data_IF_076281398271
#
_entry.id   IF_076281398271
#
_cell.length_a   1.000
_cell.length_b   1.000
_cell.length_c   1.000
_cell.angle_alpha   90.00
_cell.angle_beta   90.00
_cell.angle_gamma   90.00
#
_symmetry.space_group_name_H-M   'P 1'
#
loop_
_entity.id
_entity.type
_entity.pdbx_description
1 polymer ?
#
# COMPACT_ATOMS: atom_id res chain seq x y z
N UNK A 1 38.31 19.40 6.15
CA UNK A 1 39.15 20.26 4.79
C UNK A 1 38.72 20.05 3.75
N UNK A 2 38.34 20.37 2.92
CA UNK A 2 37.33 20.35 1.74
C UNK A 2 35.91 20.45 1.18
N UNK A 3 35.34 21.53 1.79
CA UNK A 3 33.77 22.02 1.80
C UNK A 3 33.55 23.21 1.85
N UNK A 4 35.14 24.26 1.28
CA UNK A 4 34.97 25.43 1.83
C UNK A 4 35.13 26.24 0.64
N UNK A 5 34.33 27.23 0.09
CA UNK A 5 34.24 27.99 -1.03
C UNK A 5 33.84 27.46 -2.40
N UNK A 6 32.73 28.07 -2.63
CA UNK A 6 31.26 27.71 -3.46
C UNK A 6 30.05 28.00 -3.54
N UNK A 7 30.06 29.05 -2.31
CA UNK A 7 28.76 29.72 -2.38
C UNK A 7 29.26 31.36 -2.52
N UNK A 8 29.39 31.25 -3.55
CA UNK A 8 29.14 33.07 -4.20
C UNK A 8 27.65 33.47 -3.08
N UNK A 9 27.87 35.34 -2.90
CA UNK A 9 26.54 35.34 -2.56
C UNK A 9 25.52 35.81 -3.14
N UNK A 10 24.71 34.58 -3.08
CA UNK A 10 23.26 34.62 -3.70
C UNK A 10 22.50 35.68 -2.45
N UNK A 11 22.54 36.75 -3.10
CA UNK A 11 21.32 37.75 -2.53
C UNK A 11 20.29 37.25 -1.96
N UNK A 12 20.18 36.82 -0.79
CA UNK A 12 18.86 35.99 0.08
C UNK A 12 17.68 36.79 -0.62
N UNK A 13 17.69 38.06 -0.71
CA UNK A 13 16.66 38.74 -1.38
C UNK A 13 16.31 38.55 -2.88
N UNK A 14 16.91 38.33 -3.71
CA UNK A 14 16.88 37.88 -4.83
C UNK A 14 16.20 36.37 -4.72
N UNK A 15 16.98 35.41 -4.19
CA UNK A 15 16.72 33.85 -4.30
C UNK A 15 15.12 34.03 -3.61
N UNK A 16 14.86 34.96 -2.66
CA UNK A 16 13.13 35.06 -2.06
C UNK A 16 12.23 35.02 -3.41
N UNK A 17 12.11 36.46 -4.00
CA UNK A 17 11.97 36.76 -5.17
C UNK A 17 11.59 35.99 -6.16
N UNK A 18 12.68 35.09 -6.75
CA UNK A 18 12.71 34.22 -7.63
C UNK A 18 11.57 32.86 -7.43
N UNK A 19 12.15 32.58 -5.50
CA UNK A 19 10.63 31.15 -5.53
C UNK A 19 9.25 32.10 -5.23
N UNK A 20 9.53 32.87 -5.30
CA UNK A 20 7.70 33.33 -4.73
C UNK A 20 7.23 33.83 -6.90
N UNK A 21 7.98 33.98 -7.74
CA UNK A 21 7.66 34.17 -8.65
C UNK A 21 7.75 32.62 -9.55
N UNK A 22 8.58 31.92 -8.93
CA UNK A 22 8.35 30.43 -9.52
C UNK A 22 6.86 29.80 -8.69
N UNK A 23 6.80 30.12 -7.67
CA UNK A 23 5.42 29.72 -7.34
C UNK A 23 4.07 30.02 -7.65
N UNK A 24 4.11 31.17 -7.74
CA UNK A 24 3.40 32.14 -8.72
C UNK A 24 2.84 31.58 -10.14
N UNK A 25 4.02 31.64 -10.91
CA UNK A 25 4.44 30.65 -12.52
C UNK A 25 3.60 29.23 -12.38
N UNK A 26 4.05 28.36 -11.49
CA UNK A 26 3.53 27.28 -11.04
C UNK A 26 2.08 27.18 -10.55
N UNK A 27 1.43 28.10 -9.58
CA UNK A 27 0.12 28.15 -9.58
C UNK A 27 -0.71 28.43 -10.55
N UNK A 28 -0.49 29.40 -11.40
CA UNK A 28 -0.93 29.96 -12.75
C UNK A 28 -0.79 28.55 -13.81
N UNK A 29 -0.13 27.38 -13.51
CA UNK A 29 0.20 26.38 -14.79
C UNK A 29 0.87 27.11 -15.93
N UNK A 30 1.93 28.18 -15.96
CA UNK A 30 2.58 28.98 -16.81
C UNK A 30 2.98 27.53 -17.77
N UNK A 31 2.65 28.01 -19.39
CA UNK A 31 3.19 26.89 -20.31
C UNK A 31 4.32 26.17 -20.79
N UNK A 32 5.83 27.05 -20.19
CA UNK A 32 7.33 26.97 -19.77
C UNK A 32 7.31 25.99 -18.53
N UNK A 33 6.95 26.25 -17.35
CA UNK A 33 6.78 25.04 -16.40
C UNK A 33 5.87 23.82 -16.93
N UNK A 34 4.52 23.61 -17.58
CA UNK A 34 4.25 22.57 -18.13
C UNK A 34 4.62 21.81 -19.03
N UNK A 35 5.52 22.40 -19.86
CA UNK A 35 6.44 21.87 -20.55
C UNK A 35 7.40 21.11 -20.03
N UNK A 36 8.13 21.13 -19.51
CA UNK A 36 9.49 20.15 -18.52
C UNK A 36 8.91 18.87 -18.61
N UNK A 37 9.97 17.94 -17.80
CA UNK A 37 10.02 17.02 -17.97
C UNK A 37 8.54 16.23 -16.46
N UNK A 38 8.15 15.19 -16.72
CA UNK A 38 7.30 14.60 -15.77
C UNK A 38 8.22 14.67 -14.25
N UNK A 39 9.42 14.43 -14.22
CA UNK A 39 10.10 14.35 -13.33
C UNK A 39 10.53 15.61 -12.52
N UNK A 40 10.48 16.93 -13.28
CA UNK A 40 11.40 17.97 -12.82
C UNK A 40 9.83 18.39 -12.13
N UNK A 41 8.69 18.48 -12.93
CA UNK A 41 7.74 18.69 -12.04
C UNK A 41 7.45 17.98 -11.05
N UNK A 42 7.74 16.95 -10.63
CA UNK A 42 7.49 15.89 -9.61
C UNK A 42 8.55 16.60 -8.62
N UNK A 43 9.60 16.99 -8.64
CA UNK A 43 10.57 17.61 -7.98
C UNK A 43 10.15 19.54 -7.68
N UNK A 44 10.05 20.06 -8.43
CA UNK A 44 9.62 21.54 -8.45
C UNK A 44 8.33 21.63 -7.67
N UNK A 45 7.54 20.57 -7.83
CA UNK A 45 6.51 20.64 -6.25
C UNK A 45 6.55 20.32 -5.39
N UNK A 46 7.57 19.19 -5.42
CA UNK A 46 7.85 18.82 -3.85
C UNK A 46 8.53 20.12 -2.90
N UNK A 47 9.45 20.77 -4.14
CA UNK A 47 10.52 21.63 -3.26
C UNK A 47 9.47 23.01 -2.88
N UNK A 48 8.65 23.10 -4.06
CA UNK A 48 7.44 24.12 -3.71
C UNK A 48 6.70 23.95 -2.42
N UNK A 49 6.09 23.16 -1.98
CA UNK A 49 5.33 22.48 -0.81
C UNK A 49 6.51 22.34 0.19
N UNK A 50 7.38 21.82 0.32
CA UNK A 50 8.62 22.44 1.10
C UNK A 50 9.34 23.67 1.85
N UNK A 51 8.67 24.66 1.21
CA UNK A 51 9.14 25.79 0.69
C UNK A 51 8.43 26.58 1.74
N UNK A 52 6.77 26.02 2.11
CA UNK A 52 6.23 25.96 2.99
C UNK A 52 6.52 26.54 4.34
N UNK A 53 7.72 25.02 4.53
CA UNK A 53 7.98 25.27 6.19
C UNK A 53 8.72 26.43 6.75
N UNK A 54 8.96 27.10 5.46
CA UNK A 54 10.10 28.65 6.25
C UNK A 54 8.88 29.81 6.48
N UNK A 55 7.67 29.62 6.47
CA UNK A 55 6.56 30.04 7.35
C UNK A 55 5.78 30.19 8.15
N UNK A 56 6.07 31.12 9.02
CA UNK A 56 5.84 31.28 10.47
C UNK A 56 5.09 31.21 11.00
N UNK A 57 3.54 31.47 10.29
CA UNK A 57 2.65 31.70 10.31
C UNK A 57 1.10 31.05 9.57
N UNK A 58 0.96 29.66 10.94
CA UNK A 58 0.18 28.68 9.75
C UNK A 58 -0.86 29.32 8.94
N UNK A 59 -1.51 30.38 8.91
CA UNK A 59 -2.96 30.74 8.05
C UNK A 59 -2.38 31.19 6.67
N UNK A 60 -0.93 31.81 7.21
CA UNK A 60 -0.44 32.06 5.40
C UNK A 60 0.23 30.98 4.98
N UNK A 61 0.64 29.82 5.72
CA UNK A 61 1.59 28.47 5.16
C UNK A 61 0.21 28.11 4.66
N UNK A 62 -0.68 28.03 5.21
CA UNK A 62 -2.52 27.18 4.47
C UNK A 62 -2.65 28.30 3.28
N UNK A 63 -3.03 29.90 3.11
CA UNK A 63 -3.30 29.88 2.22
C UNK A 63 -1.69 30.14 0.91
N UNK A 64 -0.85 29.52 1.03
CA UNK A 64 0.09 29.28 0.25
C UNK A 64 -0.05 28.41 -0.65
N UNK A 65 0.18 26.96 0.27
CA UNK A 65 -0.31 25.73 -0.20
C UNK A 65 -1.76 25.55 -1.01
N UNK A 66 -2.47 26.22 -0.58
CA UNK A 66 -3.58 26.27 -1.33
C UNK A 66 -3.79 27.26 -2.68
N UNK A 67 -3.13 28.55 -2.81
CA UNK A 67 -2.68 28.90 -4.01
C UNK A 67 -2.51 28.37 -5.05
N UNK A 68 -1.24 27.55 -4.26
CA UNK A 68 0.14 26.69 -4.95
C UNK A 68 -1.02 25.33 -5.79
N UNK A 69 -2.13 24.23 -5.10
CA UNK A 69 -2.35 23.42 -5.51
C UNK A 69 -3.63 23.54 -6.18
N UNK A 70 -4.35 24.57 -5.76
CA UNK A 70 -5.88 24.73 -6.23
C UNK A 70 -6.39 24.97 -7.30
N UNK A 71 -5.46 25.77 -8.11
CA UNK A 71 -5.28 25.18 -9.59
C UNK A 71 -5.58 23.62 -10.38
N UNK A 72 -4.50 23.22 -9.84
CA UNK A 72 -3.92 21.85 -10.04
C UNK A 72 -5.06 21.31 -9.96
N UNK A 73 -5.65 20.65 -8.78
CA UNK A 73 -6.99 20.14 -8.01
C UNK A 73 -8.12 20.51 -8.74
N UNK A 74 -8.41 22.07 -8.93
CA UNK A 74 -9.38 22.41 -9.82
C UNK A 74 -9.33 21.42 -11.52
N UNK A 75 -8.07 21.67 -12.18
CA UNK A 75 -7.99 21.50 -13.12
C UNK A 75 -8.17 19.68 -13.33
N UNK A 76 -7.90 18.85 -12.19
CA UNK A 76 -7.96 17.13 -11.97
C UNK A 76 -9.88 17.30 -12.03
N UNK A 77 -10.42 17.75 -11.20
CA UNK A 77 -11.84 18.03 -11.05
C UNK A 77 -12.33 18.45 -12.09
N UNK A 78 -12.34 19.60 -12.74
CA UNK A 78 -12.25 19.71 -13.83
C UNK A 78 -12.07 18.54 -15.32
N UNK A 79 -11.31 18.06 -15.50
CA UNK A 79 -11.32 16.65 -16.57
C UNK A 79 -11.96 16.00 -16.09
N UNK A 80 -12.28 15.22 -15.15
CA UNK A 80 -12.75 14.28 -14.22
C UNK A 80 -14.48 14.48 -14.44
N UNK A 81 -14.78 15.82 -14.32
CA UNK A 81 -16.17 16.04 -14.50
C UNK A 81 -16.98 16.27 -16.03
N UNK A 82 -16.01 15.82 -17.17
CA UNK A 82 -16.40 16.62 -18.62
C UNK A 82 -17.18 15.15 -19.18
N UNK A 83 -18.03 15.13 -20.00
CA UNK A 83 -18.71 14.67 -20.10
C UNK A 83 -17.96 13.47 -21.19
N UNK A 84 -16.90 14.38 -21.97
CA UNK A 84 -16.66 14.11 -23.06
C UNK A 84 -15.44 13.42 -23.21
N UNK A 85 -14.93 12.96 -21.58
CA UNK A 85 -13.61 12.44 -21.17
C UNK A 85 -13.27 11.38 -21.57
N UNK A 86 -13.80 10.20 -22.08
CA UNK A 86 -13.85 9.05 -22.35
C UNK A 86 -13.15 8.97 -23.89
N UNK A 87 -13.56 10.07 -24.86
CA UNK A 87 -13.47 10.11 -26.28
C UNK A 87 -12.11 11.38 -26.19
N UNK A 88 -11.64 12.19 -24.81
CA UNK A 88 -10.38 13.21 -25.62
C UNK A 88 -9.16 12.20 -24.75
N UNK A 89 -9.40 11.43 -23.84
CA UNK A 89 -8.66 10.44 -23.45
C UNK A 89 -7.44 9.64 -24.18
N UNK A 90 -7.83 9.35 -25.20
CA UNK A 90 -7.07 8.93 -26.75
C UNK A 90 -5.96 10.00 -26.92
N UNK A 91 -5.89 11.23 -26.43
CA UNK A 91 -5.19 12.57 -27.52
C UNK A 91 -4.26 12.46 -26.70
N UNK A 92 -3.10 12.86 -27.34
CA UNK A 92 -1.55 12.45 -27.02
C UNK A 92 -1.11 13.96 -25.92
N UNK A 93 -2.05 14.94 -26.37
CA UNK A 93 -1.83 16.30 -25.57
C UNK A 93 -2.52 16.09 -24.43
N UNK A 94 -3.83 15.21 -24.24
CA UNK A 94 -4.56 15.35 -22.68
C UNK A 94 -3.98 14.31 -21.76
N UNK A 95 -3.27 13.36 -22.49
CA UNK A 95 -2.67 12.59 -21.53
C UNK A 95 -1.09 13.07 -21.13
N UNK A 96 -0.52 14.12 -21.95
CA UNK A 96 0.60 14.64 -21.04
C UNK A 96 0.25 15.40 -20.21
N UNK A 97 -0.76 16.16 -20.38
CA UNK A 97 -1.25 17.24 -19.17
C UNK A 97 -1.62 16.14 -18.46
N UNK A 98 -2.70 15.34 -18.29
CA UNK A 98 -3.17 14.58 -16.99
C UNK A 98 -2.03 13.82 -16.12
N UNK A 99 -0.46 13.68 -17.12
CA UNK A 99 0.62 12.91 -16.87
C UNK A 99 1.25 14.04 -16.02
N UNK A 100 1.17 15.39 -15.76
CA UNK A 100 1.75 16.45 -15.82
C UNK A 100 1.00 16.61 -14.29
N UNK A 101 -0.14 16.77 -14.33
CA UNK A 101 -1.37 16.90 -13.01
C UNK A 101 -0.83 16.20 -11.90
N UNK A 102 -0.94 14.83 -12.26
CA UNK A 102 -0.95 13.66 -11.60
C UNK A 102 1.08 13.97 -11.01
N UNK A 103 1.97 13.66 -11.89
CA UNK A 103 3.10 14.04 -10.85
C UNK A 103 3.27 15.63 -10.53
N UNK A 104 2.72 16.34 -10.36
CA UNK A 104 2.87 17.54 -9.85
C UNK A 104 1.95 17.52 -8.39
N UNK A 105 0.86 16.82 -8.56
CA UNK A 105 0.07 15.97 -7.28
C UNK A 105 1.01 15.03 -5.97
N UNK A 106 2.11 13.81 -7.29
CA UNK A 106 2.91 13.42 -6.85
C UNK A 106 3.73 13.92 -5.58
N UNK A 107 4.17 14.75 -6.20
CA UNK A 107 5.50 15.81 -5.85
C UNK A 107 4.80 16.75 -5.23
N UNK A 108 3.61 17.53 -4.86
CA UNK A 108 3.06 17.83 -3.75
C UNK A 108 3.22 17.08 -2.13
N UNK A 109 2.46 15.80 -2.46
CA UNK A 109 2.25 14.54 -1.50
C UNK A 109 3.94 14.27 -0.90
N UNK A 110 4.50 14.30 -1.87
CA UNK A 110 5.97 13.92 -1.22
C UNK A 110 6.70 15.56 -0.50
N UNK A 111 6.60 16.47 -0.80
CA UNK A 111 6.62 17.54 -0.27
C UNK A 111 6.26 17.90 1.18
N UNK A 112 5.10 16.94 1.70
CA UNK A 112 4.64 17.36 2.66
C UNK A 112 5.54 17.19 4.39
N UNK A 113 5.07 18.53 4.97
CA UNK A 113 5.76 18.53 6.32
C UNK A 113 4.36 18.55 6.86
N UNK A 114 4.83 18.28 8.04
CA UNK A 114 3.92 17.81 9.33
C UNK A 114 3.03 19.15 9.37
N UNK A 115 3.50 20.33 9.30
CA UNK A 115 3.14 21.98 9.55
C UNK A 115 1.90 22.10 8.51
N UNK A 116 2.62 21.70 7.42
CA UNK A 116 1.43 21.87 5.97
C UNK A 116 0.68 20.61 5.62
N UNK A 117 0.61 19.60 6.65
CA UNK A 117 -0.05 18.38 6.46
C UNK A 117 -1.58 18.54 5.91
N UNK A 118 -2.14 19.38 7.02
CA UNK A 118 -3.44 19.47 6.87
C UNK A 118 -4.46 20.10 5.67
N UNK A 119 -3.53 21.10 5.10
CA UNK A 119 -3.81 22.14 3.87
C UNK A 119 -3.77 21.42 2.86
N UNK A 120 -2.67 20.87 3.02
CA UNK A 120 -2.02 19.85 1.57
C UNK A 120 -2.81 18.29 1.68
N UNK A 121 -3.58 17.80 2.95
CA UNK A 121 -4.58 16.71 2.66
C UNK A 121 -5.79 17.20 2.27
N UNK A 122 -6.14 18.70 2.50
CA UNK A 122 -7.56 18.77 2.43
C UNK A 122 -7.73 18.95 0.52
N UNK A 123 -6.65 19.54 -0.17
CA UNK A 123 -6.46 19.38 -1.50
C UNK A 123 -6.00 17.99 -1.69
N UNK A 124 -5.82 16.93 -1.43
CA UNK A 124 -5.59 15.34 -2.01
C UNK A 124 -7.27 15.04 -1.54
N UNK A 125 -7.91 15.55 -0.53
CA UNK A 125 -9.20 14.83 -0.28
C UNK A 125 -10.37 15.67 -1.62
N UNK A 126 -10.00 16.52 -1.72
CA UNK A 126 -11.03 17.39 -3.07
C UNK A 126 -10.95 16.60 -4.00
N UNK A 127 -9.40 15.70 -4.40
CA UNK A 127 -9.74 15.04 -5.89
C UNK A 127 -9.73 13.57 -5.80
N UNK A 128 -9.75 13.51 -4.48
CA UNK A 128 -9.83 11.98 -3.97
C UNK A 128 -10.98 10.67 -5.36
N UNK A 129 -12.04 11.68 -5.26
CA UNK A 129 -13.17 11.07 -6.34
C UNK A 129 -12.52 10.90 -7.72
N UNK A 130 -12.13 12.48 -8.04
CA UNK A 130 -11.91 12.70 -9.06
C UNK A 130 -10.74 12.00 -10.06
N UNK A 131 -9.63 11.45 -9.16
CA UNK A 131 -8.75 10.42 -9.26
C UNK A 131 -9.34 8.75 -9.96
N UNK A 132 -10.31 8.65 -9.11
CA UNK A 132 -11.11 7.19 -8.96
C UNK A 132 -11.91 7.33 -10.80
N UNK A 133 -12.03 8.58 -10.68
CA UNK A 133 -13.27 9.02 -12.21
C UNK A 133 -11.79 8.58 -13.04
N UNK A 134 -10.77 8.92 -13.53
CA UNK A 134 -9.63 9.01 -14.18
C UNK A 134 -8.96 8.08 -14.20
N UNK A 135 -9.04 6.96 -12.90
CA UNK A 135 -8.60 5.75 -12.93
C UNK A 135 -9.77 4.57 -13.58
N UNK A 136 -11.10 5.28 -14.11
CA UNK A 136 -12.24 4.13 -14.35
C UNK A 136 -11.74 4.58 -16.30
N UNK A 137 -11.51 5.71 -16.81
CA UNK A 137 -11.73 6.41 -18.07
C UNK A 137 -9.88 5.83 -18.39
N UNK A 138 -9.17 6.14 -17.76
CA UNK A 138 -8.02 5.37 -17.80
C UNK A 138 -7.65 4.13 -18.05
N UNK A 139 -8.30 2.90 -18.07
CA UNK A 139 -8.47 1.89 -17.68
C UNK A 139 -7.65 1.09 -18.40
N UNK A 140 -7.02 1.16 -19.62
CA UNK A 140 -6.54 1.02 -20.88
C UNK A 140 -5.02 1.80 -21.16
N UNK A 141 -4.72 2.22 -20.20
CA UNK A 141 -3.34 2.87 -20.52
C UNK A 141 -2.92 2.95 -19.49
N UNK A 142 -1.80 1.88 -19.27
CA UNK A 142 -0.87 1.53 -18.27
C UNK A 142 -0.23 2.44 -17.77
N UNK A 143 0.67 2.72 -18.07
CA UNK A 143 1.43 3.97 -17.60
C UNK A 143 0.57 5.36 -16.46
N UNK A 144 -0.14 5.50 -17.14
CA UNK A 144 -1.37 6.72 -16.60
C UNK A 144 -2.10 5.62 -15.30
N UNK A 145 -2.19 4.89 -15.38
CA UNK A 145 -2.99 3.66 -14.29
C UNK A 145 -1.76 3.59 -12.83
N UNK A 146 -0.31 3.22 -13.59
CA UNK A 146 0.36 2.85 -12.42
C UNK A 146 0.92 4.42 -12.05
N UNK A 147 0.64 5.57 -12.59
CA UNK A 147 1.08 7.07 -11.61
C UNK A 147 0.12 7.06 -11.03
N UNK A 148 -1.63 7.05 -11.05
CA UNK A 148 -2.32 7.15 -10.36
C UNK A 148 -2.10 6.27 -8.68
N UNK A 149 -1.67 4.94 -9.24
CA UNK A 149 -1.51 3.89 -8.56
C UNK A 149 -0.50 4.36 -7.21
N UNK A 150 1.00 5.02 -8.11
CA UNK A 150 1.92 5.43 -7.24
C UNK A 150 1.37 6.96 -6.13
N UNK A 151 0.92 7.58 -7.06
CA UNK A 151 -0.05 8.73 -6.65
C UNK A 151 -0.66 8.62 -4.88
N UNK A 152 -1.83 7.00 -4.75
CA UNK A 152 -2.32 7.01 -3.83
C UNK A 152 -1.15 6.70 -3.30
N UNK A 153 -0.11 5.83 -3.45
CA UNK A 153 0.93 5.13 -2.32
C UNK A 153 1.40 6.23 -1.49
N UNK A 154 2.06 7.68 -2.49
CA UNK A 154 2.52 8.41 -1.60
C UNK A 154 1.82 9.78 -0.66
N UNK A 155 0.32 10.11 -0.98
CA UNK A 155 -0.60 10.56 -0.44
C UNK A 155 -0.65 9.77 0.47
N UNK A 156 -0.80 8.13 0.70
CA UNK A 156 -0.96 7.69 2.13
C UNK A 156 0.49 7.82 2.82
N UNK A 157 1.66 7.99 2.06
CA UNK A 157 2.60 7.46 3.02
C UNK A 157 2.96 8.90 3.87
N UNK A 158 2.38 10.57 2.85
CA UNK A 158 2.63 11.50 3.27
C UNK A 158 1.67 12.34 4.62
N UNK A 159 0.82 11.32 4.50
CA UNK A 159 -0.55 11.76 5.87
C UNK A 159 -1.12 10.91 6.49
N UNK A 160 -0.54 9.79 6.25
CA UNK A 160 -0.52 8.73 7.15
C UNK A 160 -0.74 8.64 9.05
N UNK A 161 0.21 9.25 9.10
CA UNK A 161 1.03 9.57 10.20
C UNK A 161 0.10 10.68 11.06
N UNK A 162 -0.63 11.28 10.44
CA UNK A 162 -0.42 12.62 11.08
C UNK A 162 -2.16 12.97 11.14
N UNK A 163 -3.62 12.37 10.54
CA UNK A 163 -4.21 12.03 9.74
C UNK A 163 -5.51 12.23 11.00
N UNK A 164 -6.08 12.63 11.48
CA UNK A 164 -7.16 12.69 12.56
C UNK A 164 -8.28 11.44 11.89
N UNK A 165 -8.87 10.89 12.83
CA UNK A 165 -9.78 9.78 12.93
C UNK A 165 -10.72 9.83 11.65
N UNK A 166 -11.42 10.73 11.39
CA UNK A 166 -12.49 11.32 10.43
C UNK A 166 -11.44 10.95 9.28
N UNK A 167 -10.92 11.81 8.93
CA UNK A 167 -10.19 12.01 7.49
C UNK A 167 -9.31 10.75 7.28
N UNK A 168 -8.98 9.95 7.96
CA UNK A 168 -8.21 8.47 8.10
C UNK A 168 -9.17 7.78 7.39
N UNK A 169 -10.70 7.71 7.64
CA UNK A 169 -11.67 7.09 7.58
C UNK A 169 -12.09 7.06 6.10
N UNK A 170 -11.87 8.94 5.36
CA UNK A 170 -11.91 8.42 3.95
C UNK A 170 -10.90 8.36 3.39
N UNK A 171 -9.75 8.69 3.88
CA UNK A 171 -8.80 7.91 3.43
C UNK A 171 -8.85 6.61 2.94
N UNK A 172 -9.03 5.89 4.07
CA UNK A 172 -9.26 4.11 3.80
C UNK A 172 -10.27 3.86 2.56
N UNK A 173 -11.38 4.51 2.99
CA UNK A 173 -12.52 3.76 1.88
C UNK A 173 -12.00 4.50 0.58
N UNK A 174 -11.42 5.31 0.02
CA UNK A 174 -10.88 5.78 -0.64
C UNK A 174 -9.86 5.08 -1.33
N UNK A 175 -8.77 4.39 -0.64
CA UNK A 175 -7.95 3.00 -0.96
C UNK A 175 -9.06 1.62 -1.44
N UNK A 176 -9.59 1.69 -0.76
CA UNK A 176 -10.67 0.25 -0.58
C UNK A 176 -10.93 0.53 -1.85
N UNK A 177 -11.49 1.77 -2.35
CA UNK A 177 -12.44 1.84 -3.66
C UNK A 177 -11.53 1.65 -5.40
N UNK A 178 -10.26 2.55 -5.11
CA UNK A 178 -9.31 2.29 -5.70
C UNK A 178 -8.62 0.50 -6.54
N UNK A 179 -8.92 -0.14 -5.37
CA UNK A 179 -8.28 -1.31 -5.16
C UNK A 179 -9.26 -2.35 -5.98
N UNK A 180 -10.69 -1.96 -5.47
CA UNK A 180 -11.36 -2.77 -6.09
C UNK A 180 -11.85 -2.21 -7.66
N UNK A 181 -11.76 -1.14 -7.66
CA UNK A 181 -11.76 -0.55 -9.80
C UNK A 181 -10.83 -1.23 -9.73
N UNK A 182 -9.07 -1.16 -9.91
CA UNK A 182 -8.24 -1.47 -10.32
C UNK A 182 -8.27 -3.30 -10.29
N UNK A 183 -9.34 -4.03 -9.43
CA UNK A 183 -9.14 -5.30 -9.91
C UNK A 183 -10.12 -5.77 -10.55
N UNK A 184 -11.53 -5.34 -10.50
CA UNK A 184 -12.00 -5.63 -11.80
C UNK A 184 -11.77 -5.23 -12.88
N UNK A 185 -11.36 -4.63 -13.16
CA UNK A 185 -10.65 -4.27 -14.65
C UNK A 185 -9.60 -5.60 -14.77
N UNK A 186 -8.91 -5.69 -14.10
CA UNK A 186 -7.35 -6.83 -14.24
C UNK A 186 -8.20 -8.11 -14.30
N UNK A 187 -9.47 -8.72 -13.41
CA UNK A 187 -9.77 -9.65 -13.75
C UNK A 187 -10.29 -9.79 -15.01
N UNK A 188 -10.84 -9.02 -15.63
CA UNK A 188 -11.70 -9.17 -16.97
C UNK A 188 -10.81 -8.98 -18.10
N UNK A 189 -9.58 -8.60 -17.89
CA UNK A 189 -8.27 -8.44 -18.87
C UNK A 189 -7.56 -10.11 -19.09
N UNK A 190 -7.44 -10.47 -17.74
CA UNK A 190 -6.53 -11.80 -17.98
C UNK A 190 -7.26 -12.89 -18.66
N UNK A 191 -8.66 -13.02 -18.64
CA UNK A 191 -9.06 -13.40 -19.19
C UNK A 191 -9.40 -13.70 -21.11
N UNK A 192 -8.86 -12.18 -21.43
CA UNK A 192 -9.04 -12.48 -23.02
C UNK A 192 -7.41 -12.30 -23.47
N UNK A 193 -5.93 -12.62 -23.23
CA UNK A 193 -5.13 -12.57 -23.42
C UNK A 193 -4.24 -13.90 -23.74
N UNK A 194 -4.43 -14.09 -24.76
CA UNK A 194 -3.68 -15.60 -25.37
C UNK A 194 -2.33 -15.15 -26.13
N UNK A 195 -1.84 -14.40 -26.40
CA UNK A 195 -0.77 -14.41 -26.78
C UNK A 195 0.28 -13.95 -26.00
N UNK A 196 1.78 -14.58 -26.70
CA UNK A 196 2.85 -14.90 -25.66
C UNK A 196 3.59 -13.98 -25.59
N UNK A 197 3.90 -12.46 -26.60
CA UNK A 197 4.45 -11.19 -26.49
C UNK A 197 3.24 -10.41 -25.73
N UNK A 198 2.35 -10.03 -25.59
CA UNK A 198 1.76 -9.23 -25.09
C UNK A 198 1.51 -9.38 -23.31
N UNK A 199 1.56 -11.27 -22.89
CA UNK A 199 1.55 -11.51 -21.99
C UNK A 199 2.99 -11.06 -20.90
N UNK A 200 4.26 -11.25 -21.77
CA UNK A 200 5.41 -10.70 -21.18
C UNK A 200 5.65 -9.24 -20.82
N UNK A 201 4.72 -8.19 -21.56
CA UNK A 201 4.84 -7.14 -21.35
C UNK A 201 3.70 -6.65 -19.96
N UNK A 202 2.29 -7.15 -20.36
CA UNK A 202 1.80 -7.09 -19.39
C UNK A 202 2.17 -7.93 -17.95
N UNK A 203 3.06 -9.07 -17.74
CA UNK A 203 3.44 -9.09 -16.61
C UNK A 203 4.16 -8.21 -15.76
N UNK A 204 5.15 -7.55 -16.73
CA UNK A 204 5.83 -6.21 -16.38
C UNK A 204 5.58 -5.24 -15.42
N UNK A 205 4.15 -4.70 -16.33
CA UNK A 205 3.23 -3.72 -16.02
C UNK A 205 2.36 -3.99 -14.60
N UNK A 206 1.84 -5.66 -14.73
CA UNK A 206 1.40 -5.64 -13.77
C UNK A 206 1.95 -5.85 -12.68
N UNK A 207 3.61 -6.51 -12.49
CA UNK A 207 4.28 -6.43 -11.67
C UNK A 207 4.30 -4.61 -10.79
N UNK A 208 4.68 -3.62 -11.85
CA UNK A 208 4.51 -2.47 -11.83
C UNK A 208 3.77 -1.71 -10.49
N UNK A 209 2.64 -2.19 -11.19
CA UNK A 209 1.18 -1.74 -10.10
C UNK A 209 1.26 -2.78 -9.25
N UNK A 210 1.32 -3.82 -8.91
CA UNK A 210 0.86 -4.35 -7.80
C UNK A 210 1.72 -4.26 -6.85
N UNK A 211 2.71 -3.94 -7.38
CA UNK A 211 4.52 -3.67 -6.59
C UNK A 211 3.86 -2.22 -5.83
N UNK A 212 2.91 -1.53 -6.33
CA UNK A 212 2.53 0.01 -5.75
C UNK A 212 1.35 -0.07 -4.68
N UNK A 213 0.14 -1.04 -5.02
CA UNK A 213 -0.53 -1.74 -4.60
C UNK A 213 0.07 -2.18 -3.21
N UNK A 214 1.08 -3.40 -3.28
CA UNK A 214 1.32 -4.08 -1.82
C UNK A 214 2.15 -2.65 -1.21
N UNK A 215 2.67 -1.74 -1.58
CA UNK A 215 3.25 -0.13 -1.19
C UNK A 215 2.43 0.30 -0.34
N UNK A 216 1.26 0.80 -1.09
CA UNK A 216 0.17 1.26 -0.70
C UNK A 216 -0.50 0.64 0.85
N UNK A 217 -0.53 -0.60 0.83
CA UNK A 217 -1.26 -1.71 2.29
C UNK A 217 -0.26 -1.53 3.03
N UNK A 218 1.05 -1.63 2.51
CA UNK A 218 2.23 -1.40 3.87
C UNK A 218 2.07 -0.11 4.28
N UNK A 219 1.86 0.92 3.86
CA UNK A 219 2.34 2.45 4.58
C UNK A 219 0.76 2.73 5.27
N UNK A 220 0.02 2.09 4.80
CA UNK A 220 -1.26 1.88 5.93
C UNK A 220 -1.37 0.96 6.88
N UNK A 221 -0.76 0.36 7.55
CA UNK A 221 -0.33 -0.76 8.73
C UNK A 221 0.78 0.22 8.85
N UNK A 222 1.47 1.08 8.29
CA UNK A 222 2.96 1.97 9.38
C UNK A 222 1.72 2.92 10.79
N UNK A 223 1.20 2.76 10.60
CA UNK A 223 0.29 3.83 11.72
C UNK A 223 -0.04 2.97 12.58
N UNK A 224 0.60 2.14 13.04
CA UNK A 224 0.08 0.92 14.11
C UNK A 224 0.64 1.32 15.73
N UNK A 225 -0.02 2.45 16.09
CA UNK A 225 0.15 2.76 17.50
C UNK A 225 -1.34 3.33 17.67
N UNK A 226 -2.10 3.52 16.94
CA UNK A 226 -3.36 4.49 17.15
C UNK A 226 -4.68 3.88 16.82
N UNK A 227 -5.42 2.66 17.20
CA UNK A 227 -6.73 2.74 17.31
C UNK A 227 -7.72 3.01 16.47
N UNK A 228 -8.25 3.22 15.60
CA UNK A 228 -9.20 4.01 15.24
C UNK A 228 -10.22 3.47 15.93
N UNK A 229 -10.08 1.76 16.21
CA UNK A 229 -11.26 2.01 17.47
C UNK A 229 -10.85 2.95 18.26
N UNK A 230 -12.29 4.10 18.22
CA UNK A 230 -12.66 4.92 19.66
C UNK A 230 -12.66 4.56 20.86
N UNK A 231 -11.89 5.64 21.16
CA UNK A 231 -11.94 5.64 22.73
C UNK A 231 -13.10 5.46 23.07
N UNK A 232 -14.01 4.06 24.30
CA UNK A 232 -15.11 3.83 24.02
C UNK A 232 -16.40 5.31 24.51
N UNK A 233 -15.81 6.21 24.53
CA UNK A 233 -16.34 7.55 24.58
C UNK A 233 -16.49 8.25 22.89
N UNK A 234 -15.90 7.87 21.99
CA UNK A 234 -16.23 8.58 20.85
C UNK A 234 -17.22 7.26 19.92
N UNK A 235 -17.33 5.97 20.56
CA UNK A 235 -17.89 4.68 20.30
C UNK A 235 -19.73 5.34 20.40
N UNK A 236 -19.74 5.93 21.79
CA UNK A 236 -21.08 6.32 22.46
C UNK A 236 -21.60 7.23 21.48
N UNK A 237 -20.67 7.91 20.88
CA UNK A 237 -21.11 9.47 20.06
C UNK A 237 -21.02 9.39 18.60
N UNK A 238 -20.72 8.20 18.16
CA UNK A 238 -20.81 7.95 16.93
C UNK A 238 -21.95 6.85 16.51
N UNK A 239 -22.39 5.96 17.32
CA UNK A 239 -23.87 5.33 17.79
C UNK A 239 -24.93 6.61 18.01
N UNK A 240 -24.79 7.40 18.45
CA UNK A 240 -25.71 8.11 18.94
C UNK A 240 -26.03 9.10 17.40
N UNK A 241 -25.03 9.50 16.82
CA UNK A 241 -24.98 10.55 15.57
C UNK A 241 -25.20 9.39 14.01
N UNK A 242 -25.50 8.33 14.12
CA UNK A 242 -25.75 7.33 13.34
C UNK A 242 -23.94 7.46 11.57
N UNK A 243 -23.31 8.14 12.16
CA UNK A 243 -21.80 8.28 11.69
C UNK A 243 -21.10 6.25 11.79
N UNK A 244 -20.64 6.26 10.52
CA UNK A 244 -20.65 4.64 9.81
C UNK A 244 -19.73 3.83 11.51
N UNK A 245 -19.31 2.90 11.54
CA UNK A 245 -18.70 1.55 12.08
C UNK A 245 -17.48 2.11 12.14
N UNK A 246 -16.75 1.90 13.36
CA UNK A 246 -14.85 1.74 13.05
C UNK A 246 -14.64 1.27 12.42
N UNK A 247 -13.62 2.25 11.33
CA UNK A 247 -12.80 1.07 10.16
C UNK A 247 -11.51 1.04 11.20
N UNK A 248 -12.09 -0.59 11.00
CA UNK A 248 -10.84 -1.29 11.12
C UNK A 248 -9.58 -1.48 10.36
N UNK A 249 -8.61 -0.76 10.69
CA UNK A 249 -7.50 -0.51 9.53
C UNK A 249 -6.71 -2.34 8.96
N UNK A 250 -6.81 -3.07 9.99
CA UNK A 250 -6.17 -4.27 9.72
C UNK A 250 -7.44 -4.95 9.26
N UNK A 251 -8.37 -5.13 9.41
CA UNK A 251 -9.85 -5.63 8.14
C UNK A 251 -9.45 -5.21 6.76
N UNK A 252 -9.30 -3.57 6.69
CA UNK A 252 -9.03 -3.10 5.34
C UNK A 252 -7.90 -3.66 5.00
N UNK A 253 -6.80 -3.97 5.40
CA UNK A 253 -5.64 -4.26 4.64
C UNK A 253 -5.82 -6.01 4.21
N UNK A 254 -6.60 -6.45 4.98
CA UNK A 254 -7.19 -8.06 4.96
C UNK A 254 -7.61 -8.19 3.46
N UNK A 255 -9.15 -7.31 3.62
CA UNK A 255 -9.53 -7.18 2.59
C UNK A 255 -8.93 -6.88 1.16
N UNK A 256 -8.12 -5.79 1.06
CA UNK A 256 -7.11 -5.38 0.05
C UNK A 256 -6.09 -6.42 -0.28
N UNK A 257 -5.67 -7.33 0.37
CA UNK A 257 -4.66 -8.18 0.25
C UNK A 257 -5.89 -9.54 -0.10
N UNK A 258 -7.05 -9.83 -0.33
CA UNK A 258 -8.26 -10.39 -1.04
C UNK A 258 -8.48 -10.44 -2.55
N UNK A 259 -8.41 -8.48 -2.12
CA UNK A 259 -8.83 -8.37 -3.50
C UNK A 259 -7.50 -8.24 -4.34
N UNK A 260 -6.20 -8.06 -4.07
CA UNK A 260 -4.83 -8.53 -4.79
C UNK A 260 -4.56 -10.04 -4.69
N UNK A 261 -4.47 -11.07 -4.06
CA UNK A 261 -4.28 -12.33 -3.87
C UNK A 261 -4.05 -13.22 -5.27
N UNK A 262 -5.54 -12.83 -5.96
CA UNK A 262 -6.13 -13.59 -6.98
C UNK A 262 -5.02 -12.87 -8.46
N UNK A 263 -4.79 -11.90 -7.95
CA UNK A 263 -3.95 -10.92 -9.25
C UNK A 263 -2.41 -11.67 -9.22
N UNK A 264 -1.68 -11.61 -7.83
CA UNK A 264 -0.76 -12.18 -7.68
C UNK A 264 -0.91 -13.37 -8.88
N UNK A 265 -0.07 -13.70 -9.71
CA UNK A 265 0.30 -15.24 -10.14
C UNK A 265 1.53 -15.63 -9.48
N UNK A 266 1.70 -17.22 -10.01
CA UNK A 266 3.51 -17.89 -9.37
C UNK A 266 4.45 -17.12 -10.44
N UNK A 267 3.77 -17.01 -11.78
CA UNK A 267 5.41 -15.98 -12.61
C UNK A 267 5.31 -14.73 -11.83
N UNK A 268 4.56 -14.00 -11.16
CA UNK A 268 4.90 -12.41 -10.72
C UNK A 268 5.66 -12.69 -9.60
N UNK A 269 5.62 -13.87 -8.86
CA UNK A 269 6.23 -14.40 -7.16
C UNK A 269 7.54 -14.78 -8.13
N UNK A 270 8.03 -15.08 -9.42
CA UNK A 270 9.05 -14.98 -9.78
C UNK A 270 9.60 -13.60 -9.79
N UNK A 271 9.36 -12.27 -9.31
CA UNK A 271 9.99 -11.05 -9.30
C UNK A 271 10.72 -10.88 -7.31
N UNK A 272 11.83 -11.01 -7.23
CA UNK A 272 12.32 -10.96 -6.01
C UNK A 272 11.56 -10.33 -5.06
N UNK A 273 11.48 -8.46 -5.79
CA UNK A 273 10.93 -6.83 -4.69
C UNK A 273 9.81 -7.59 -4.95
N UNK A 274 8.60 -7.89 -5.48
CA UNK A 274 7.34 -8.43 -4.84
C UNK A 274 7.30 -9.27 -3.84
N UNK A 275 7.78 -10.48 -4.10
CA UNK A 275 7.68 -11.58 -3.51
C UNK A 275 8.11 -10.90 -1.74
N UNK A 276 9.22 -10.54 -1.79
CA UNK A 276 9.75 -10.58 -0.46
C UNK A 276 8.40 -8.73 0.29
N UNK A 277 8.00 -7.82 -0.93
CA UNK A 277 7.26 -7.40 0.24
C UNK A 277 5.38 -7.50 -0.01
N UNK A 278 5.14 -8.79 -0.65
CA UNK A 278 4.14 -9.38 -0.40
C UNK A 278 3.87 -9.99 1.02
N UNK A 279 5.29 -11.31 1.24
CA UNK A 279 5.88 -12.10 2.41
C UNK A 279 6.00 -10.87 4.08
N UNK A 280 6.83 -9.69 3.27
CA UNK A 280 6.86 -8.79 4.86
C UNK A 280 5.28 -8.29 5.21
N UNK A 281 4.62 -8.04 4.35
CA UNK A 281 3.46 -7.41 4.75
C UNK A 281 2.11 -8.67 5.52
N UNK A 282 2.68 -9.68 4.53
CA UNK A 282 1.65 -10.50 5.39
C UNK A 282 2.40 -11.03 6.64
N UNK A 283 4.08 -11.30 6.96
CA UNK A 283 4.28 -11.59 8.44
C UNK A 283 3.97 -10.20 9.13
N UNK A 284 3.98 -9.14 9.28
CA UNK A 284 3.43 -8.14 9.84
C UNK A 284 2.07 -8.40 9.91
N UNK A 285 0.60 -8.61 9.24
CA UNK A 285 -0.55 -8.98 9.69
C UNK A 285 -0.83 -10.16 10.66
N UNK A 286 0.19 -10.69 10.82
CA UNK A 286 -0.22 -12.42 11.37
C UNK A 286 0.90 -11.73 12.52
N UNK A 287 1.53 -11.30 12.68
CA UNK A 287 2.54 -10.80 14.45
C UNK A 287 1.78 -10.45 14.77
N UNK A 288 1.02 -8.87 14.15
CA UNK A 288 0.16 -8.02 14.96
C UNK A 288 -1.07 -8.17 15.34
N UNK A 289 -1.69 -8.65 13.88
CA UNK A 289 -3.39 -8.97 14.47
C UNK A 289 -3.77 -10.33 13.91
N UNK A 290 -3.23 -11.43 14.64
CA UNK A 290 -3.80 -12.77 14.92
C UNK A 290 -4.68 -12.90 14.90
N UNK A 291 -5.54 -11.98 15.98
CA UNK A 291 -7.08 -12.54 16.20
C UNK A 291 -7.71 -11.98 14.83
N UNK A 292 -7.54 -10.93 14.56
CA UNK A 292 -8.25 -10.83 13.07
C UNK A 292 -7.76 -12.26 11.45
N UNK A 293 -6.73 -12.15 12.14
CA UNK A 293 -6.75 -13.52 10.92
C UNK A 293 -7.27 -15.08 11.27
N UNK A 294 -7.52 -14.92 12.48
CA UNK A 294 -8.53 -16.36 13.14
C UNK A 294 -9.95 -16.18 13.09
N UNK A 295 -10.24 -14.45 12.63
CA UNK A 295 -12.14 -13.95 12.53
C UNK A 295 -11.90 -14.33 11.10
N UNK A 296 -11.02 -14.33 10.00
CA UNK A 296 -11.38 -14.28 8.73
C UNK A 296 -12.10 -15.68 8.31
N UNK A 297 -13.06 -15.54 6.89
CA UNK A 297 -13.46 -16.85 6.11
C UNK A 297 -12.66 -17.87 5.76
N UNK A 298 -13.29 -18.68 6.12
CA UNK A 298 -12.55 -20.47 5.94
C UNK A 298 -11.89 -19.93 4.05
N UNK A 299 -12.21 -19.68 3.24
CA UNK A 299 -11.40 -19.71 1.84
C UNK A 299 -10.71 -18.47 1.99
N UNK A 300 -10.72 -17.49 2.47
CA UNK A 300 -9.60 -16.37 2.47
C UNK A 300 -8.12 -16.96 3.57
N UNK A 301 -8.45 -17.25 4.61
CA UNK A 301 -7.42 -18.05 5.86
C UNK A 301 -6.80 -19.54 4.42
N UNK A 302 -7.53 -20.35 3.73
CA UNK A 302 -6.82 -21.04 3.12
C UNK A 302 -6.45 -20.47 1.98
N UNK A 303 -6.24 -19.16 1.24
CA UNK A 303 -5.86 -19.08 0.18
C UNK A 303 -4.44 -18.42 0.63
N UNK A 304 -4.60 -17.94 2.32
CA UNK A 304 -3.12 -16.82 2.59
C UNK A 304 -1.97 -18.25 3.14
N UNK A 305 -2.68 -19.08 3.91
CA UNK A 305 -1.82 -20.57 4.48
C UNK A 305 -1.07 -21.07 2.91
N UNK A 306 -2.04 -21.45 2.05
CA UNK A 306 -1.41 -22.14 0.49
C UNK A 306 0.11 -21.01 -0.01
N UNK A 307 -0.94 -19.34 0.37
CA UNK A 307 0.34 -18.44 -0.08
C UNK A 307 2.12 -18.49 0.78
N UNK A 308 1.67 -18.84 1.76
CA UNK A 308 2.59 -19.02 2.75
C UNK A 308 3.52 -20.74 2.29
N UNK A 309 2.91 -21.51 2.59
CA UNK A 309 3.07 -22.96 1.94
C UNK A 309 4.13 -22.77 0.76
N UNK A 310 3.97 -21.78 -0.41
CA UNK A 310 4.63 -21.71 -1.63
C UNK A 310 5.61 -20.62 -0.83
N UNK A 311 6.02 -19.70 0.26
CA UNK A 311 6.40 -18.48 0.29
C UNK A 311 8.19 -19.78 1.34
N UNK A 312 6.81 -20.84 2.03
CA UNK A 312 8.27 -21.88 2.35
C UNK A 312 8.62 -22.25 1.52
N UNK A 313 8.44 -23.13 0.98
CA UNK A 313 8.74 -23.78 -0.58
C UNK A 313 9.38 -22.86 -1.40
N UNK A 314 10.07 -21.72 -1.41
CA UNK A 314 10.58 -21.02 -2.43
C UNK A 314 12.46 -21.19 -1.98
N UNK A 315 12.68 -20.72 -3.59
CA UNK A 315 14.43 -20.28 -3.03
C UNK A 315 14.99 -19.39 -2.51
N UNK A 316 14.25 -18.14 -2.72
CA UNK A 316 14.59 -17.06 -1.81
C UNK A 316 14.49 -16.50 -0.50
N UNK A 317 16.07 -16.56 0.46
CA UNK A 317 16.05 -16.63 1.48
C UNK A 317 15.29 -15.91 2.47
N UNK A 318 15.00 -14.21 1.96
CA UNK A 318 14.47 -13.36 2.96
C UNK A 318 12.43 -13.77 2.57
N UNK A 319 12.15 -14.27 1.64
CA UNK A 319 10.84 -14.89 1.40
C UNK A 319 10.66 -15.54 2.58
N UNK A 320 11.68 -16.71 2.62
CA UNK A 320 11.55 -18.14 3.46
C UNK A 320 11.41 -17.08 5.02
N UNK A 321 12.26 -16.32 5.13
CA UNK A 321 12.41 -16.36 6.62
C UNK A 321 10.85 -15.39 7.19
N UNK A 322 10.29 -14.49 5.88
CA UNK A 322 9.00 -13.43 6.33
C UNK A 322 8.05 -14.72 6.52
N UNK A 323 8.30 -15.70 5.68
CA UNK A 323 6.74 -16.53 5.24
C UNK A 323 6.89 -17.81 7.22
N UNK A 324 8.45 -18.20 7.29
CA UNK A 324 8.27 -18.60 8.91
C UNK A 324 7.93 -17.79 9.98
N UNK A 325 8.38 -16.43 10.16
CA UNK A 325 7.99 -15.52 11.44
C UNK A 325 6.55 -15.63 10.85
N UNK A 326 5.55 -15.44 9.98
CA UNK A 326 4.46 -15.45 9.81
C UNK A 326 3.84 -16.50 10.68
N UNK A 327 4.53 -18.19 10.24
CA UNK A 327 3.83 -19.18 10.50
C UNK A 327 4.06 -19.21 12.06
N UNK A 328 5.42 -18.93 12.58
CA UNK A 328 5.55 -18.89 13.76
C UNK A 328 4.63 -17.95 14.59
N UNK A 329 4.42 -16.78 14.54
CA UNK A 329 3.40 -15.74 14.72
C UNK A 329 1.93 -16.47 14.88
N UNK A 330 1.47 -17.42 13.65
CA UNK A 330 0.07 -17.82 13.89
C UNK A 330 0.53 -19.59 14.76
N UNK A 331 1.37 -20.21 14.67
CA UNK A 331 1.57 -21.10 15.72
C UNK A 331 1.37 -20.65 17.22
N UNK A 332 2.22 -19.69 17.58
CA UNK A 332 2.22 -19.06 19.14
C UNK A 332 1.10 -18.65 18.90
N UNK A 333 -0.23 -17.87 18.62
CA UNK A 333 -1.72 -17.60 18.93
C UNK A 333 -2.43 -18.42 19.08
N UNK A 334 -2.42 -19.85 17.94
CA UNK A 334 -3.35 -21.00 17.98
C UNK A 334 -2.97 -22.18 19.63
N UNK A 335 -1.62 -21.67 19.38
CA UNK A 335 -1.02 -22.40 21.45
C UNK A 335 -1.97 -22.05 22.06
N UNK A 336 -1.67 -20.48 22.17
CA UNK A 336 -2.04 -19.67 23.54
C UNK A 336 -3.82 -19.45 23.79
N UNK A 337 -4.46 -19.42 22.32
CA UNK A 337 -5.71 -19.68 22.24
C UNK A 337 -6.69 -20.98 22.65
N UNK A 338 -5.47 -21.87 22.13
CA UNK A 338 -6.11 -23.28 23.25
C UNK A 338 -5.81 -23.33 24.66
N UNK A 339 -4.70 -23.01 25.22
CA UNK A 339 -4.37 -23.17 26.41
C UNK A 339 -5.06 -22.01 27.16
N UNK A 340 -6.05 -20.73 26.63
CA UNK A 340 -7.30 -20.00 26.61
C UNK A 340 -8.35 -20.76 26.64
N UNK A 341 -8.42 -21.83 25.93
CA UNK A 341 -9.74 -22.72 26.06
C UNK A 341 -10.92 -21.98 24.81
N UNK A 342 -10.32 -21.29 24.33
CA UNK A 342 -11.11 -19.93 22.93
C UNK A 342 -10.72 -21.03 22.08
N UNK A 343 -11.85 -21.28 20.49
CA UNK A 343 -11.52 -21.33 19.51
C UNK A 343 -10.49 -20.73 18.72
N UNK A 344 -9.29 -21.26 19.01
CA UNK A 344 -8.36 -20.38 18.03
C UNK A 344 -8.35 -20.47 16.27
N UNK A 345 -7.77 -21.13 15.77
CA UNK A 345 -7.75 -20.92 14.11
C UNK A 345 -8.70 -22.12 14.00
N UNK A 346 -9.01 -22.52 15.07
CA UNK A 346 -10.04 -24.20 15.01
C UNK A 346 -11.45 -24.25 14.59
N UNK A 347 -11.89 -22.34 13.99
CA UNK A 347 -13.28 -22.05 14.18
C UNK A 347 -13.86 -22.48 12.38
N UNK A 348 -12.43 -22.33 11.64
CA UNK A 348 -12.00 -22.69 10.59
C UNK A 348 -11.31 -24.16 10.20
N UNK A 349 -11.13 -24.81 8.76
CA UNK A 349 -10.71 -25.81 8.29
C UNK A 349 -8.79 -25.85 8.73
N UNK A 350 -8.52 -24.73 9.66
CA UNK A 350 -7.21 -24.68 9.77
C UNK A 350 -6.79 -26.37 10.40
N UNK A 351 -6.82 -26.98 10.95
CA UNK A 351 -6.52 -28.23 11.85
C UNK A 351 -5.83 -28.91 10.64
N UNK A 352 -6.49 -29.28 9.94
CA UNK A 352 -5.86 -30.13 8.62
C UNK A 352 -4.21 -29.35 7.87
N UNK A 353 -4.58 -28.60 7.98
CA UNK A 353 -3.43 -27.59 7.01
C UNK A 353 -2.23 -27.10 7.93
N UNK A 354 -2.56 -26.88 9.61
CA UNK A 354 -0.90 -26.95 10.44
C UNK A 354 -0.35 -28.09 10.43
N UNK A 355 -1.65 -29.13 10.24
CA UNK A 355 -0.87 -30.49 10.43
C UNK A 355 0.04 -30.60 9.16
N UNK A 356 -0.37 -29.79 7.80
CA UNK A 356 0.47 -29.89 6.71
C UNK A 356 1.92 -28.93 7.27
N UNK A 357 1.70 -28.00 7.55
CA UNK A 357 3.05 -27.19 7.85
C UNK A 357 4.08 -27.40 8.94
N UNK A 358 3.66 -29.09 9.62
CA UNK A 358 4.56 -29.32 10.21
C UNK A 358 4.79 -30.68 9.60
N UNK A 359 4.47 -31.27 8.47
CA UNK A 359 4.72 -32.08 7.51
C UNK A 359 6.01 -31.16 6.94
N UNK A 360 5.61 -30.12 5.67
CA UNK A 360 6.68 -29.60 5.23
C UNK A 360 7.69 -28.45 6.10
N UNK A 361 7.51 -28.10 7.23
CA UNK A 361 9.14 -28.03 7.83
C UNK A 361 9.60 -28.77 8.72
N UNK A 362 8.96 -30.25 8.90
CA UNK A 362 9.75 -31.23 9.04
C UNK A 362 10.58 -31.97 7.82
N UNK A 363 10.04 -32.05 7.09
CA UNK A 363 10.64 -32.32 5.86
C UNK A 363 12.18 -31.29 5.18
N UNK A 364 12.24 -30.00 5.24
CA UNK A 364 12.73 -29.03 4.94
C UNK A 364 14.15 -29.26 5.78
N UNK A 365 13.99 -29.15 7.18
CA UNK A 365 14.92 -29.08 8.32
C UNK A 365 15.76 -30.41 8.04
N UNK A 366 14.93 -31.29 7.91
CA UNK A 366 15.90 -32.70 7.95
C UNK A 366 16.43 -33.08 6.39
N UNK A 367 16.16 -32.32 5.55
CA UNK A 367 16.09 -32.84 4.05
C UNK A 367 17.22 -31.44 3.59
N UNK A 368 17.20 -29.99 3.74
CA UNK A 368 17.39 -29.10 2.82
C UNK A 368 19.01 -28.87 3.73
N UNK A 369 20.33 -28.88 3.25
CA UNK A 369 21.55 -28.75 3.95
C UNK A 369 21.68 -27.41 4.12
N UNK A 370 21.38 -26.68 3.70
CA UNK A 370 21.63 -24.94 3.37
C UNK A 370 20.65 -24.33 5.19
N UNK A 371 20.34 -24.83 5.60
CA UNK A 371 18.95 -23.92 6.96
C UNK A 371 19.84 -23.70 7.74
N UNK A 372 21.14 -23.39 7.92
CA UNK A 372 21.96 -23.13 9.24
C UNK A 372 21.14 -21.86 9.87
N UNK A 373 20.92 -20.49 9.52
CA UNK A 373 20.41 -19.88 9.27
C UNK A 373 18.82 -19.67 10.17
N UNK A 374 18.06 -20.37 9.27
CA UNK A 374 16.59 -20.39 8.80
C UNK A 374 15.80 -21.64 10.03
N UNK A 375 17.07 -22.55 10.40
CA UNK A 375 16.77 -23.63 11.68
C UNK A 375 15.87 -23.10 12.54
N UNK A 376 16.29 -21.88 13.12
CA UNK A 376 16.06 -20.95 14.34
C UNK A 376 14.73 -20.32 14.47
N UNK A 377 14.33 -19.70 13.09
CA UNK A 377 13.12 -19.49 12.40
C UNK A 377 12.08 -20.81 12.43
N UNK A 378 12.57 -21.71 11.99
CA UNK A 378 12.18 -22.79 11.54
C UNK A 378 11.25 -23.95 12.50
N UNK A 379 12.96 -23.62 13.86
CA UNK A 379 12.19 -24.24 15.28
C UNK A 379 11.11 -23.90 16.11
N UNK A 380 11.38 -22.17 15.77
CA UNK A 380 10.28 -21.42 16.50
C UNK A 380 9.11 -21.41 15.97
N UNK A 381 8.57 -21.62 14.40
CA UNK A 381 7.71 -22.02 14.18
C UNK A 381 7.02 -23.51 14.33
N UNK A 382 7.94 -24.64 14.83
CA UNK A 382 7.40 -25.85 14.80
C UNK A 382 7.60 -26.42 16.30
N UNK A 383 7.75 -25.46 17.50
CA UNK A 383 7.45 -26.36 18.55
C UNK A 383 6.11 -25.33 19.08
N UNK A 384 5.44 -24.58 18.63
CA UNK A 384 4.30 -24.16 19.40
C UNK A 384 3.14 -25.18 18.55
N UNK A 385 3.94 -25.12 17.04
CA UNK A 385 3.27 -26.68 16.15
C UNK A 385 2.83 -27.84 16.76
N UNK A 386 3.60 -28.83 17.19
CA UNK A 386 3.65 -30.22 18.18
C UNK A 386 3.27 -29.88 19.17
N UNK A 387 3.21 -29.12 19.69
CA UNK A 387 2.43 -28.72 21.45
C UNK A 387 0.90 -28.31 21.05
N UNK A 388 0.30 -27.79 19.74
CA UNK A 388 -0.66 -27.31 19.58
C UNK A 388 -1.17 -28.46 18.77
N UNK A 389 -0.72 -29.33 18.31
CA UNK A 389 -1.22 -30.75 17.10
C UNK A 389 -0.32 -32.07 17.29
N UNK A 390 -0.49 -32.48 18.79
CA UNK A 390 0.43 -33.30 19.26
C UNK A 390 -0.10 -34.86 18.45
N UNK A 391 -1.15 -35.03 18.12
CA UNK A 391 -1.28 -36.24 17.27
C UNK A 391 -1.44 -36.60 15.60
N UNK A 392 -1.12 -35.06 15.02
CA UNK A 392 -0.63 -34.99 13.80
C UNK A 392 0.92 -35.06 13.75
N UNK A 393 1.78 -34.55 14.86
CA UNK A 393 3.18 -35.25 14.83
C UNK A 393 3.82 -36.63 15.40
N UNK A 394 2.33 -37.25 15.57
CA UNK A 394 2.45 -38.84 15.98
C UNK A 394 2.28 -39.50 15.59
N UNK A 395 1.13 -39.16 13.61
CA UNK A 395 0.91 -39.82 12.66
C UNK A 395 1.75 -39.42 11.65
N UNK A 396 2.81 -38.61 11.66
CA UNK A 396 4.17 -38.41 11.01
C UNK A 396 5.41 -39.14 11.28
N UNK A 397 5.21 -39.44 12.56
CA UNK A 397 6.40 -40.60 13.08
C UNK A 397 5.42 -41.50 12.41
N UNK A 398 4.71 -41.99 12.64
CA UNK A 398 3.68 -43.44 12.13
C UNK A 398 3.83 -43.56 10.77
N UNK A 399 3.75 -42.93 9.72
CA UNK A 399 4.22 -42.69 8.10
C UNK A 399 5.53 -43.33 7.75
N UNK A 400 6.42 -43.43 8.51
CA UNK A 400 7.61 -43.62 8.32
C UNK A 400 8.17 -45.36 8.55
N UNK A 401 7.49 -45.89 8.49
CA UNK A 401 7.82 -47.46 8.54
C UNK A 401 7.03 -47.94 7.38
#
# INVERSE_FOLDING_TARGET
MWAGSLVGDVDVSKAGRLTVCIAGAFAQQAPALTGLSAKVQRALACCLCQAATGLRDDAQRDQYINHLLQNIAGEVSSLASRADLTSMAERPDVMQHVTALLECLRGAAQGTSPDAQQPLFSVCAGVMEPLLVLQKVYRQHEPIVCLLLKLAGDVVEAHVSYLPAGDAHIMCHWVLHLLQTYSSYNKGRRSVQTAASLRQDTVGESYRDLRALLKLLTHLTQRDLIDFGSTEEESAAAAANGAGQPVDVAQLVFLGLDILIPLISFELLGYPKLCLLYFQLLAYMMEVYPEKVAALPSQQLHTLLHTLEFGIASSEPEAVQSALEALAALAKFDYQSKQAGRPGLQAGAGEGLLGRFLEVLMRRLLLDSGAGELTGLAADALLPLILAHPQAYQHIGRRRH
#
